data_IF_884639931880
#
_entry.id   IF_884639931880
#
_cell.length_a   1.000
_cell.length_b   1.000
_cell.length_c   1.000
_cell.angle_alpha   90.00
_cell.angle_beta   90.00
_cell.angle_gamma   90.00
#
_symmetry.space_group_name_H-M   'P 1'
#
loop_
_entity.id
_entity.type
_entity.pdbx_description
1 polymer ?
#
# COMPACT_ATOMS: atom_id res chain seq x y z
N UNK A 1 12.73 11.21 -2.89
CA UNK A 1 13.12 9.93 -1.73
C UNK A 1 12.78 11.44 0.09
N UNK A 2 12.51 10.53 1.18
CA UNK A 2 12.22 10.85 2.07
C UNK A 2 14.37 10.53 2.93
N UNK A 3 14.62 11.98 3.07
CA UNK A 3 16.13 11.56 3.63
C UNK A 3 15.92 11.47 5.51
N UNK A 4 16.73 10.51 5.45
CA UNK A 4 16.69 10.08 7.40
C UNK A 4 15.21 9.62 7.71
N UNK A 5 15.25 8.75 6.76
CA UNK A 5 13.73 7.63 7.39
C UNK A 5 13.87 6.70 8.73
N UNK A 6 13.00 6.83 9.45
CA UNK A 6 12.96 6.26 10.81
C UNK A 6 13.08 5.08 10.46
N UNK A 7 14.26 4.38 11.09
CA UNK A 7 14.68 3.00 10.84
C UNK A 7 14.37 2.20 12.55
N UNK A 8 14.66 1.19 12.60
CA UNK A 8 14.57 0.30 13.64
C UNK A 8 16.15 -0.55 13.57
N UNK A 9 16.09 -0.56 14.87
CA UNK A 9 17.18 -2.23 15.61
C UNK A 9 17.15 -3.12 15.17
N UNK A 10 17.77 -4.14 14.80
CA UNK A 10 17.93 -5.59 14.22
C UNK A 10 17.24 -6.33 15.43
N UNK A 11 17.19 -5.97 16.62
CA UNK A 11 17.19 -5.89 18.13
C UNK A 11 15.68 -5.16 18.86
N UNK A 12 14.89 -4.99 17.91
CA UNK A 12 13.74 -4.27 18.25
C UNK A 12 12.71 -5.06 18.22
N UNK A 13 11.93 -4.94 19.23
CA UNK A 13 10.89 -6.24 19.02
C UNK A 13 9.85 -5.76 18.30
N UNK A 14 9.03 -6.75 17.61
CA UNK A 14 7.96 -6.47 16.64
C UNK A 14 6.82 -5.86 17.50
N UNK A 15 6.64 -6.01 18.19
CA UNK A 15 5.24 -4.99 18.92
C UNK A 15 5.70 -3.86 18.75
N UNK A 16 7.04 -3.12 18.76
CA UNK A 16 7.60 -1.46 18.44
C UNK A 16 7.56 -1.45 17.09
N UNK A 17 7.96 -2.32 16.30
CA UNK A 17 7.72 -2.39 14.79
C UNK A 17 6.34 -1.95 14.07
N UNK A 18 5.59 -3.10 14.79
CA UNK A 18 4.40 -2.89 14.56
C UNK A 18 3.66 -1.71 14.79
N UNK A 19 3.98 -0.89 16.15
CA UNK A 19 3.41 0.47 16.18
C UNK A 19 3.80 1.67 15.39
N UNK A 20 4.98 1.21 15.28
CA UNK A 20 5.86 2.53 14.31
C UNK A 20 5.16 2.27 12.88
N UNK A 21 4.91 0.86 12.21
CA UNK A 21 4.30 0.76 11.15
C UNK A 21 2.75 1.65 11.04
N UNK A 22 1.76 1.50 12.05
CA UNK A 22 1.00 2.09 12.49
C UNK A 22 0.33 3.43 12.65
N UNK A 23 1.05 3.97 13.56
CA UNK A 23 1.09 4.92 13.75
C UNK A 23 1.74 6.31 12.94
N UNK A 24 2.97 6.03 12.86
CA UNK A 24 3.37 6.82 11.42
C UNK A 24 2.92 6.28 9.91
N UNK A 25 1.86 5.50 9.95
CA UNK A 25 1.54 5.08 8.83
C UNK A 25 2.60 4.45 7.47
N UNK A 26 3.39 4.20 8.30
CA UNK A 26 4.35 3.46 7.16
C UNK A 26 4.22 2.50 6.61
N UNK A 27 4.37 2.12 5.39
CA UNK A 27 4.60 1.26 4.55
C UNK A 27 5.24 -0.05 4.78
N UNK A 28 6.41 0.23 5.03
CA UNK A 28 7.67 0.24 5.05
C UNK A 28 8.43 0.48 6.11
N UNK A 29 9.36 0.06 6.73
CA UNK A 29 10.60 0.28 7.82
C UNK A 29 12.02 -0.61 7.31
N UNK A 30 12.67 0.15 7.17
CA UNK A 30 14.49 -0.02 7.27
C UNK A 30 15.10 -0.85 8.34
N UNK A 31 15.36 -2.14 9.25
CA UNK A 31 16.34 -2.19 9.80
C UNK A 31 17.19 -2.05 9.64
N UNK A 32 17.88 -1.86 10.87
CA UNK A 32 19.72 -1.26 10.57
C UNK A 32 20.21 -2.19 12.17
N UNK A 33 21.71 -2.15 11.56
CA UNK A 33 22.58 -2.20 12.41
C UNK A 33 23.43 -1.45 12.74
N UNK A 34 23.58 -0.44 13.73
CA UNK A 34 23.72 0.75 13.71
C UNK A 34 23.03 2.12 12.71
N UNK A 35 23.79 2.09 11.45
CA UNK A 35 23.71 2.92 10.64
C UNK A 35 23.26 2.56 9.09
N UNK A 36 23.89 0.81 9.11
CA UNK A 36 23.89 -0.18 8.23
C UNK A 36 22.81 -0.74 8.13
N UNK A 37 22.14 -0.53 6.61
CA UNK A 37 21.14 -1.47 6.21
C UNK A 37 21.37 -2.69 6.57
N UNK A 38 20.30 -3.95 7.03
CA UNK A 38 20.09 -5.01 7.44
C UNK A 38 18.96 -5.98 6.45
N UNK A 39 17.89 -5.09 6.74
CA UNK A 39 16.54 -5.52 5.69
C UNK A 39 15.32 -4.62 5.85
N UNK A 40 14.22 -4.85 5.06
CA UNK A 40 13.38 -4.51 5.82
C UNK A 40 11.90 -4.96 6.42
N UNK A 41 10.86 -4.15 7.05
CA UNK A 41 10.33 -5.32 7.67
C UNK A 41 8.70 -4.05 6.70
N UNK A 42 8.02 -4.78 6.16
CA UNK A 42 6.67 -4.16 5.82
C UNK A 42 5.17 -4.51 6.70
N UNK A 43 4.51 -4.12 6.13
CA UNK A 43 2.83 -4.36 6.88
C UNK A 43 2.67 -5.98 6.39
N UNK A 44 2.82 -6.58 5.26
CA UNK A 44 2.62 -8.07 4.81
C UNK A 44 3.17 -8.47 5.77
N UNK A 45 4.46 -8.59 6.05
CA UNK A 45 5.35 -9.27 7.05
C UNK A 45 4.93 -9.10 8.74
N UNK A 46 4.15 -8.12 9.36
CA UNK A 46 3.25 -7.90 10.60
C UNK A 46 2.16 -8.52 10.20
N UNK A 47 1.74 -8.80 9.02
CA UNK A 47 0.03 -9.81 9.33
C UNK A 47 0.57 -11.24 9.67
N UNK A 48 1.42 -11.75 9.44
CA UNK A 48 2.47 -13.45 9.29
C UNK A 48 2.49 -13.64 10.83
N UNK A 49 2.40 -12.18 12.03
CA UNK A 49 3.12 -12.89 12.88
C UNK A 49 1.84 -12.40 14.47
N UNK A 50 1.29 -13.57 14.70
CA UNK A 50 0.46 -13.58 15.41
C UNK A 50 0.63 -12.78 16.63
N UNK A 51 0.04 -12.18 17.51
CA UNK A 51 0.13 -11.15 19.21
C UNK A 51 0.65 -11.69 20.34
N UNK A 52 0.87 -13.24 20.41
CA UNK A 52 1.15 -14.08 21.32
C UNK A 52 3.04 -14.51 21.33
N UNK A 53 3.06 -14.29 20.15
CA UNK A 53 5.06 -13.78 19.62
C UNK A 53 5.13 -12.82 20.03
N UNK A 54 5.35 -12.00 21.05
CA UNK A 54 5.74 -10.94 21.71
C UNK A 54 7.80 -10.42 21.97
N UNK A 55 8.20 -12.00 21.56
CA UNK A 55 9.61 -11.71 22.66
C UNK A 55 10.51 -12.26 21.00
N UNK A 56 9.86 -12.00 19.61
CA UNK A 56 10.40 -11.91 18.45
C UNK A 56 11.06 -10.66 18.32
N UNK A 57 12.60 -10.18 17.54
CA UNK A 57 13.24 -9.42 17.42
C UNK A 57 12.75 -8.68 15.92
N UNK A 58 13.20 -7.49 15.34
CA UNK A 58 12.85 -7.49 13.88
C UNK A 58 14.16 -8.00 12.82
N UNK A 59 15.37 -9.08 13.47
CA UNK A 59 15.58 -9.74 12.71
C UNK A 59 15.37 -10.94 12.44
N UNK A 60 14.23 -11.54 13.31
CA UNK A 60 13.70 -12.62 12.81
C UNK A 60 12.07 -12.57 11.98
N UNK A 61 12.30 -11.59 11.31
CA UNK A 61 11.35 -11.07 10.62
C UNK A 61 11.34 -10.36 8.90
N UNK A 62 12.40 -9.98 9.29
CA UNK A 62 13.26 -8.62 8.35
C UNK A 62 13.09 -9.51 7.03
N UNK A 63 13.32 -9.36 5.63
CA UNK A 63 14.09 -9.77 4.59
C UNK A 63 14.28 -8.25 3.98
N UNK A 64 15.51 -9.55 3.15
CA UNK A 64 16.39 -8.35 2.22
C UNK A 64 15.49 -7.86 1.62
N UNK A 65 16.09 -6.31 1.23
CA UNK A 65 14.93 -5.79 0.37
C UNK A 65 15.95 -5.98 -1.15
N UNK A 66 14.65 -6.35 -1.91
CA UNK A 66 14.62 -7.04 -3.16
C UNK A 66 15.51 -5.75 -4.38
N UNK A 67 15.49 -4.62 -3.74
CA UNK A 67 15.63 -3.17 -4.63
C UNK A 67 17.02 -2.33 -3.62
N UNK A 68 17.77 -2.09 -3.91
CA UNK A 68 18.47 -0.87 -3.28
C UNK A 68 18.98 0.08 -4.00
N UNK A 69 19.16 1.46 -3.89
CA UNK A 69 19.78 2.82 -4.57
C UNK A 69 20.37 3.31 -4.20
N UNK A 70 20.96 4.03 -4.60
CA UNK A 70 21.49 5.62 -4.34
C UNK A 70 21.01 6.70 -5.08
N UNK A 71 21.11 8.01 -4.71
CA UNK A 71 21.36 9.11 -4.56
C UNK A 71 21.59 9.40 -5.91
N UNK A 72 22.66 8.74 -6.68
CA UNK A 72 23.00 8.81 -8.23
C UNK A 72 22.18 8.41 -9.09
N UNK A 73 21.90 7.18 -8.88
CA UNK A 73 20.57 6.40 -9.93
C UNK A 73 19.26 7.21 -10.32
N UNK A 74 19.24 7.35 -11.82
CA UNK A 74 17.96 7.81 -12.35
C UNK A 74 16.80 7.42 -12.01
N UNK A 75 16.05 8.58 -11.84
CA UNK A 75 14.77 8.10 -11.11
C UNK A 75 13.47 6.86 -11.72
N UNK A 76 14.05 7.10 -13.35
CA UNK A 76 13.25 6.38 -14.28
C UNK A 76 14.02 5.05 -14.00
N UNK A 77 15.22 4.69 -14.17
CA UNK A 77 15.80 3.60 -13.97
C UNK A 77 15.10 2.90 -12.50
N UNK A 78 15.39 3.18 -11.74
CA UNK A 78 14.82 2.92 -9.97
C UNK A 78 13.28 2.75 -10.20
N UNK A 79 12.58 3.41 -11.00
CA UNK A 79 10.95 3.33 -11.04
C UNK A 79 10.81 1.98 -11.94
N UNK A 80 11.76 1.78 -13.07
CA UNK A 80 11.42 0.02 -13.52
C UNK A 80 11.73 -0.93 -12.65
N UNK A 81 12.98 -0.91 -11.85
CA UNK A 81 13.43 -1.53 -10.50
C UNK A 81 11.80 -1.81 -10.04
N UNK A 82 11.44 -1.04 -9.43
CA UNK A 82 10.67 -0.91 -8.18
C UNK A 82 9.17 -1.91 -9.11
N UNK A 83 9.34 -1.49 -10.08
CA UNK A 83 7.84 -1.93 -10.68
C UNK A 83 8.00 -3.44 -11.26
N UNK A 84 9.56 -3.75 -11.50
CA UNK A 84 9.65 -5.63 -11.79
C UNK A 84 9.65 -6.10 -10.55
N UNK A 85 10.34 -5.85 -9.89
CA UNK A 85 10.50 -6.20 -8.38
C UNK A 85 9.55 -6.72 -7.72
N UNK A 86 8.09 -5.73 -7.99
CA UNK A 86 6.88 -5.66 -7.33
C UNK A 86 7.00 -5.28 -6.23
N UNK A 87 7.31 -3.98 -5.59
CA UNK A 87 7.30 -3.37 -4.60
C UNK A 87 7.20 -2.01 -4.87
N UNK A 88 6.80 -1.90 -3.88
CA UNK A 88 6.73 0.04 -3.54
C UNK A 88 7.34 1.36 -3.04
N UNK A 89 8.12 0.64 -2.34
CA UNK A 89 9.74 1.20 -1.79
C UNK A 89 11.01 0.68 -2.14
N UNK A 90 12.03 1.25 -1.98
CA UNK A 90 13.49 0.58 -1.82
C UNK A 90 14.54 1.70 -0.71
N UNK A 91 15.06 1.00 -0.02
CA UNK A 91 15.97 1.89 0.47
C UNK A 91 17.13 2.34 -0.18
N UNK A 92 17.31 3.39 0.11
CA UNK A 92 18.51 4.90 -0.17
C UNK A 92 19.54 4.29 0.48
N UNK A 93 20.77 4.04 0.32
CA UNK A 93 21.85 3.84 0.95
C UNK A 93 22.86 4.91 0.31
N UNK A 94 24.22 5.09 1.07
CA UNK A 94 24.83 6.07 0.72
C UNK A 94 25.65 5.83 -0.94
N UNK A 95 26.38 4.50 -0.99
CA UNK A 95 27.03 4.43 -2.35
C UNK A 95 26.57 2.65 -2.12
N UNK A 96 27.37 1.41 -3.48
CA UNK A 96 27.10 0.36 -3.38
C UNK A 96 27.78 -0.21 -2.42
N UNK A 97 28.95 -0.03 -2.05
CA UNK A 97 30.08 -0.40 -0.83
C UNK A 97 29.87 0.42 0.10
N UNK A 98 29.04 1.19 0.38
CA UNK A 98 28.41 1.66 1.90
C UNK A 98 27.06 1.58 2.07
N UNK A 99 26.26 0.63 3.00
CA UNK A 99 25.39 0.25 3.31
C UNK A 99 25.30 1.52 4.37
N UNK A 100 24.91 2.45 4.69
CA UNK A 100 24.82 3.55 5.36
C UNK A 100 23.67 3.98 4.32
N UNK A 101 22.02 3.63 5.35
CA UNK A 101 21.01 4.52 4.89
C UNK A 101 21.12 5.88 5.18
N UNK A 102 20.86 6.80 3.70
CA UNK A 102 20.08 7.65 3.85
C UNK A 102 19.09 8.09 3.30
N UNK A 103 18.11 7.24 2.88
CA UNK A 103 16.97 8.01 2.44
C UNK A 103 16.30 6.28 2.16
N UNK A 104 14.78 6.79 1.58
CA UNK A 104 13.59 5.69 1.11
C UNK A 104 13.26 6.54 0.52
N UNK A 105 12.98 5.86 -0.72
CA UNK A 105 12.31 5.94 -2.16
C UNK A 105 10.81 5.21 -1.97
N UNK A 106 9.81 6.02 -2.69
CA UNK A 106 8.64 5.20 -3.27
C UNK A 106 7.98 5.67 -4.72
N UNK A 107 7.07 5.20 -4.97
CA UNK A 107 6.54 5.08 -5.94
C UNK A 107 5.89 6.71 -5.65
N UNK A 108 5.31 6.70 -4.74
CA UNK A 108 4.63 8.11 -4.60
C UNK A 108 5.97 9.57 -4.96
N UNK A 109 7.24 9.26 -4.41
CA UNK A 109 8.10 10.05 -4.68
C UNK A 109 8.23 9.97 -6.05
N UNK A 110 8.04 8.96 -6.94
CA UNK A 110 8.46 8.93 -8.19
C UNK A 110 7.35 9.91 -9.00
N UNK A 111 5.77 9.46 -8.51
CA UNK A 111 4.78 9.62 -9.17
C UNK A 111 4.68 11.76 -9.18
N UNK A 112 5.07 11.93 -7.99
CA UNK A 112 5.13 13.04 -7.42
C UNK A 112 5.92 14.43 -8.32
N UNK A 113 7.69 13.48 -8.56
CA UNK A 113 8.69 14.37 -9.35
C UNK A 113 8.09 14.06 -10.69
N UNK A 114 7.35 13.34 -11.47
CA UNK A 114 7.18 13.01 -12.53
C UNK A 114 6.08 14.06 -13.15
N UNK A 115 4.87 14.13 -12.00
CA UNK A 115 3.96 15.10 -12.13
C UNK A 115 4.32 16.87 -11.75
N UNK A 116 5.26 17.15 -11.08
CA UNK A 116 5.94 18.56 -10.92
C UNK A 116 6.81 18.71 -11.66
N UNK A 117 7.56 17.70 -12.74
CA UNK A 117 8.34 18.13 -14.00
C UNK A 117 7.69 17.96 -15.36
N UNK A 118 6.37 18.34 -14.96
CA UNK A 118 5.27 17.60 -16.11
C UNK A 118 5.29 16.65 -17.23
N UNK A 119 6.04 15.34 -17.13
CA UNK A 119 6.41 14.75 -17.39
C UNK A 119 5.17 13.85 -18.05
N UNK A 120 5.29 13.73 -19.63
CA UNK A 120 3.78 13.06 -20.46
C UNK A 120 4.18 11.39 -20.14
N UNK A 121 2.78 10.76 -19.66
CA UNK A 121 2.61 9.54 -19.56
C UNK A 121 2.37 8.82 -21.20
N UNK A 122 2.89 7.73 -21.27
CA UNK A 122 2.62 6.86 -22.86
C UNK A 122 1.54 6.70 -23.11
N UNK A 123 0.63 6.09 -21.85
CA UNK A 123 -0.96 5.91 -21.89
C UNK A 123 -1.39 6.85 -21.15
N UNK A 124 -2.87 7.44 -21.87
CA UNK A 124 -3.56 8.49 -21.38
C UNK A 124 -4.82 8.09 -20.57
N UNK A 125 -5.47 7.32 -20.64
CA UNK A 125 -6.51 7.73 -20.18
C UNK A 125 -6.46 6.31 -18.78
N UNK A 126 -7.11 6.22 -17.47
CA UNK A 126 -7.04 5.35 -16.36
C UNK A 126 -7.45 3.58 -17.27
N UNK A 127 -8.59 3.60 -18.27
CA UNK A 127 -8.91 2.56 -18.94
C UNK A 127 -7.87 1.12 -19.60
N UNK A 128 -6.51 2.42 -20.10
CA UNK A 128 -5.42 1.44 -20.92
C UNK A 128 -4.58 0.68 -19.41
N UNK A 129 -4.94 1.58 -18.59
CA UNK A 129 -4.25 1.22 -17.35
C UNK A 129 -4.66 -0.06 -16.24
N UNK A 130 -5.47 0.41 -16.66
CA UNK A 130 -6.58 -0.65 -15.58
C UNK A 130 -6.16 -2.28 -15.46
N UNK A 131 -6.47 -3.16 -14.30
CA UNK A 131 -6.55 -4.08 -14.27
C UNK A 131 -8.35 -4.33 -13.75
N UNK A 132 -8.49 -5.53 -14.96
CA UNK A 132 -10.44 -5.56 -14.71
C UNK A 132 -10.55 -7.10 -13.91
N UNK A 133 -9.90 -7.60 -13.51
CA UNK A 133 -9.86 -8.98 -12.90
C UNK A 133 -9.80 -8.78 -11.20
N UNK A 134 -10.74 -8.02 -10.75
CA UNK A 134 -10.36 -7.73 -9.39
C UNK A 134 -11.17 -8.47 -8.16
N UNK A 135 -9.98 -8.65 -7.47
CA UNK A 135 -10.51 -9.40 -5.89
C UNK A 135 -10.77 -8.04 -4.94
N UNK A 136 -12.61 -9.07 -4.33
CA UNK A 136 -13.28 -8.30 -4.20
C UNK A 136 -13.51 -8.80 -2.86
N UNK A 137 -14.06 -8.52 -1.64
CA UNK A 137 -14.73 -8.93 -0.47
C UNK A 137 -16.07 -8.04 -0.14
N UNK A 138 -17.32 -8.79 0.57
CA UNK A 138 -18.44 -7.92 0.95
C UNK A 138 -18.40 -7.47 2.12
N UNK A 139 -18.94 -6.53 2.11
CA UNK A 139 -19.23 -5.49 3.54
C UNK A 139 -19.70 -6.51 4.82
N UNK A 140 -20.40 -7.99 4.54
CA UNK A 140 -20.09 -8.25 5.73
C UNK A 140 -19.43 -9.44 6.15
N UNK A 141 -18.37 -9.89 5.20
CA UNK A 141 -17.46 -10.86 5.17
C UNK A 141 -16.31 -10.50 6.77
N UNK A 142 -16.35 -11.87 7.15
CA UNK A 142 -15.43 -11.71 8.47
C UNK A 142 -14.10 -11.03 8.34
N UNK A 143 -13.59 -9.93 9.26
CA UNK A 143 -12.14 -9.88 8.94
C UNK A 143 -11.01 -10.67 8.77
N UNK A 144 -11.36 -12.51 9.69
CA UNK A 144 -10.69 -13.13 9.17
C UNK A 144 -10.41 -13.91 7.57
N UNK A 145 -11.15 -13.73 7.17
CA UNK A 145 -11.58 -14.22 5.70
C UNK A 145 -10.85 -13.34 4.23
N UNK A 146 -11.11 -11.90 4.96
CA UNK A 146 -10.66 -10.96 4.30
C UNK A 146 -8.71 -10.88 4.77
N UNK A 147 -8.50 -11.28 5.95
CA UNK A 147 -7.22 -10.82 5.78
C UNK A 147 -6.41 -12.53 5.22
N UNK A 148 -7.02 -13.74 5.44
CA UNK A 148 -6.62 -15.17 4.26
C UNK A 148 -6.49 -14.58 2.84
N UNK A 149 -7.32 -13.92 2.61
CA UNK A 149 -7.87 -13.37 1.10
C UNK A 149 -6.44 -12.11 0.73
N UNK A 150 -6.26 -11.37 1.68
CA UNK A 150 -5.04 -10.97 0.94
C UNK A 150 -3.68 -10.95 1.36
N UNK A 151 -3.57 -12.10 2.06
CA UNK A 151 -2.16 -13.00 2.22
C UNK A 151 -2.00 -14.23 1.30
N UNK A 152 -2.87 -14.86 0.71
CA UNK A 152 -2.99 -15.82 -0.21
C UNK A 152 -2.89 -15.38 -1.80
N UNK A 153 -3.47 -13.49 -1.58
CA UNK A 153 -3.24 -13.00 -3.06
C UNK A 153 -2.23 -12.30 -3.23
N UNK A 154 -1.69 -11.51 -2.02
CA UNK A 154 -0.46 -10.74 -1.57
C UNK A 154 -1.35 -9.39 -1.72
N UNK A 155 -2.46 -9.46 -2.01
CA UNK A 155 -2.91 -7.93 -2.24
C UNK A 155 -3.37 -6.95 -0.79
N UNK A 156 -2.68 -5.70 -1.13
CA UNK A 156 -2.62 -5.25 0.15
C UNK A 156 -3.57 -3.95 0.64
N UNK A 157 -5.10 -4.74 -0.13
CA UNK A 157 -6.49 -3.88 -0.32
C UNK A 157 -7.26 -4.18 -0.77
N UNK A 158 -8.40 -4.46 -1.19
CA UNK A 158 -9.69 -4.79 -1.44
C UNK A 158 -11.19 -4.41 -1.49
N UNK A 159 -11.42 -3.84 -2.85
CA UNK A 159 -12.73 -3.28 -2.46
C UNK A 159 -13.95 -3.98 -2.08
N UNK A 160 -14.86 -3.28 -1.33
CA UNK A 160 -16.09 -3.85 -0.67
C UNK A 160 -17.01 -3.39 -1.39
N UNK A 161 -17.70 -4.66 -1.87
CA UNK A 161 -18.75 -4.77 -2.89
C UNK A 161 -20.17 -5.14 -1.89
N UNK A 162 -21.36 -4.36 -1.80
CA UNK A 162 -22.62 -5.05 -1.85
C UNK A 162 -24.11 -4.47 -2.39
N UNK A 163 -24.46 -5.54 -2.65
CA UNK A 163 -25.97 -5.73 -4.40
C UNK A 163 -24.75 -5.54 -5.08
N UNK A 164 -23.55 -5.75 -5.63
CA UNK A 164 -22.50 -5.64 -7.04
C UNK A 164 -22.38 -4.26 -6.78
N UNK A 165 -22.49 -3.32 -6.07
CA UNK A 165 -21.99 -1.79 -6.10
C UNK A 165 -20.93 -1.99 -5.15
N UNK A 166 -19.68 -1.25 -5.69
CA UNK A 166 -18.89 -0.88 -4.51
C UNK A 166 -19.09 0.32 -3.66
N UNK A 167 -18.72 -0.12 -2.61
CA UNK A 167 -19.00 1.02 -1.22
C UNK A 167 -18.08 1.58 -0.55
N UNK A 168 -16.95 0.75 -0.63
CA UNK A 168 -16.06 1.33 0.39
C UNK A 168 -14.88 0.29 -0.46
N UNK A 169 -13.42 0.73 0.41
CA UNK A 169 -12.27 0.00 0.36
C UNK A 169 -11.64 -0.83 2.07
N UNK A 170 -11.01 -2.05 1.57
CA UNK A 170 -10.31 -2.45 2.82
C UNK A 170 -9.15 -2.53 2.89
N UNK A 171 -8.25 -2.19 3.67
CA UNK A 171 -6.58 -2.31 3.46
C UNK A 171 -5.77 -3.17 4.63
N UNK A 172 -4.79 -3.55 4.46
CA UNK A 172 -4.05 -4.06 5.60
C UNK A 172 -3.59 -3.13 6.76
N UNK A 173 -3.59 -1.57 6.49
CA UNK A 173 -3.37 -1.00 7.64
C UNK A 173 -4.84 -0.50 8.28
N UNK A 174 -6.01 -0.86 7.66
CA UNK A 174 -7.33 -0.48 8.08
C UNK A 174 -7.04 -1.66 9.24
N UNK A 175 -7.00 -2.59 8.62
CA UNK A 175 -7.05 -3.87 9.85
C UNK A 175 -5.69 -4.00 10.98
N UNK A 176 -4.63 -3.46 10.17
CA UNK A 176 -3.46 -3.18 11.48
C UNK A 176 -4.14 -2.66 12.54
N UNK A 177 -4.61 -1.10 12.50
CA UNK A 177 -5.11 -0.06 13.07
C UNK A 177 -6.35 -0.59 13.90
N UNK A 178 -7.22 -1.52 13.00
CA UNK A 178 -8.71 -1.88 14.05
C UNK A 178 -8.13 -2.60 15.35
N UNK A 179 -6.85 -3.27 15.60
CA UNK A 179 -6.96 -4.06 17.08
C UNK A 179 -7.52 -5.51 16.65
N UNK A 180 -8.62 -5.72 15.78
CA UNK A 180 -9.82 -6.29 15.95
C UNK A 180 -8.86 -8.14 15.89
N UNK A 181 -7.92 -8.16 15.15
CA UNK A 181 -7.55 -9.47 15.08
C UNK A 181 -6.88 -10.18 16.15
N UNK A 182 -6.27 -9.42 17.09
CA UNK A 182 -6.18 -9.39 18.09
C UNK A 182 -6.74 -10.45 18.69
N UNK A 183 -8.24 -10.00 18.75
CA UNK A 183 -9.23 -10.82 19.98
C UNK A 183 -10.07 -12.09 18.85
N UNK A 184 -9.78 -11.83 17.89
CA UNK A 184 -11.02 -13.09 17.16
C UNK A 184 -9.71 -14.75 17.15
N UNK A 185 -8.43 -14.11 17.13
CA UNK A 185 -7.80 -15.75 17.62
C UNK A 185 -6.99 -15.85 18.88
N UNK A 186 -7.38 -15.49 19.79
CA UNK A 186 -7.29 -15.46 21.09
C UNK A 186 -8.45 -15.54 21.89
N UNK A 187 -9.61 -15.47 21.29
CA UNK A 187 -10.64 -15.61 22.31
C UNK A 187 -12.09 -16.18 21.93
N UNK A 188 -12.83 -16.98 22.74
CA UNK A 188 -13.77 -18.11 22.53
C UNK A 188 -14.50 -17.38 22.23
N UNK A 189 -15.61 -17.42 20.98
CA UNK A 189 -17.20 -16.89 21.20
C UNK A 189 -17.22 -15.74 21.17
N UNK A 190 -16.86 -14.75 20.80
CA UNK A 190 -17.32 -12.83 19.95
C UNK A 190 -17.50 -13.10 18.63
N UNK A 191 -18.91 -12.66 18.39
CA UNK A 191 -19.38 -12.39 17.05
C UNK A 191 -18.09 -11.70 16.42
N UNK A 192 -17.09 -12.41 15.18
CA UNK A 192 -16.55 -12.01 14.43
C UNK A 192 -16.59 -10.48 13.78
N UNK A 193 -15.68 -9.58 13.76
CA UNK A 193 -15.84 -8.12 13.45
C UNK A 193 -16.01 -8.40 11.69
N UNK A 194 -17.34 -7.41 11.08
CA UNK A 194 -17.06 -7.66 9.87
C UNK A 194 -16.23 -6.73 9.00
N UNK A 195 -16.02 -6.21 8.24
CA UNK A 195 -15.33 -5.50 7.13
C UNK A 195 -16.54 -4.25 7.03
N UNK A 196 -17.54 -3.98 7.58
CA UNK A 196 -18.63 -2.95 7.19
C UNK A 196 -17.64 -1.72 8.54
N UNK A 197 -17.09 -2.74 9.59
CA UNK A 197 -17.15 -1.82 11.07
C UNK A 197 -15.34 -1.28 11.08
N UNK A 198 -15.00 -1.35 10.01
CA UNK A 198 -13.47 -0.99 9.13
C UNK A 198 -13.03 -0.48 8.21
N UNK A 199 -13.74 -0.76 7.61
CA UNK A 199 -13.46 -0.29 5.60
C UNK A 199 -13.34 1.44 5.55
N UNK A 200 -13.22 1.71 5.04
CA UNK A 200 -13.37 2.93 4.18
C UNK A 200 -14.43 3.37 3.13
N UNK A 201 -15.36 4.13 4.20
CA UNK A 201 -16.68 4.54 2.93
C UNK A 201 -17.22 6.29 3.20
N UNK A 202 -17.21 6.74 2.36
CA UNK A 202 -17.66 6.11 0.86
C UNK A 202 -15.80 6.43 0.32
N UNK A 203 -15.56 5.39 -1.31
CA UNK A 203 -13.92 5.37 -1.53
C UNK A 203 -14.23 6.47 -2.50
N UNK A 204 -13.17 6.66 -2.77
CA UNK A 204 -11.91 7.51 -3.62
C UNK A 204 -12.15 6.81 -4.68
N UNK A 205 -12.70 7.19 -6.19
CA UNK A 205 -12.76 6.30 -7.38
C UNK A 205 -12.12 7.18 -8.72
N UNK A 206 -12.24 6.82 -9.83
CA UNK A 206 -12.07 6.99 -10.55
C UNK A 206 -12.71 6.35 -12.22
N UNK A 207 -13.41 7.01 -13.14
CA UNK A 207 -13.36 6.07 -14.49
C UNK A 207 -12.87 6.28 -15.36
N UNK A 208 -12.91 5.32 -16.13
CA UNK A 208 -11.61 4.50 -17.35
C UNK A 208 -11.53 5.99 -18.27
N UNK A 209 -11.94 6.81 -18.41
CA UNK A 209 -12.10 7.56 -19.26
C UNK A 209 -11.19 9.26 -18.64
N UNK A 210 -10.58 9.24 -17.89
CA UNK A 210 -9.94 10.04 -17.35
C UNK A 210 -8.73 9.63 -17.38
N UNK A 211 -7.82 10.98 -17.01
CA UNK A 211 -6.28 11.11 -17.82
C UNK A 211 -5.43 10.24 -16.29
N UNK A 212 -4.64 9.73 -17.03
CA UNK A 212 -3.60 8.90 -15.71
C UNK A 212 -3.20 9.78 -14.83
N UNK A 213 -2.56 11.05 -15.47
CA UNK A 213 -2.05 12.01 -14.24
C UNK A 213 -3.18 12.01 -13.01
N UNK A 214 -4.86 12.52 -13.41
CA UNK A 214 -5.53 12.44 -12.64
C UNK A 214 -6.03 11.28 -11.26
N UNK A 215 -5.56 10.16 -11.96
CA UNK A 215 -5.33 8.79 -11.18
C UNK A 215 -3.71 9.15 -10.28
N UNK A 216 -3.28 10.12 -10.99
CA UNK A 216 -1.63 10.07 -9.93
C UNK A 216 -2.12 11.12 -8.77
N UNK A 217 -2.77 12.20 -9.29
CA UNK A 217 -3.01 13.11 -8.51
C UNK A 217 -3.82 12.45 -7.22
N UNK A 218 -5.15 12.16 -7.64
CA UNK A 218 -5.66 11.66 -6.48
C UNK A 218 -5.00 10.57 -5.54
N UNK A 219 -4.32 9.53 -5.86
CA UNK A 219 -3.48 8.82 -5.33
C UNK A 219 -2.53 9.65 -4.21
N UNK A 220 -1.76 10.78 -4.48
CA UNK A 220 -1.05 11.45 -3.70
C UNK A 220 -2.09 12.06 -2.72
N UNK A 221 -2.64 13.12 -3.44
CA UNK A 221 -3.46 13.43 -2.35
C UNK A 221 -4.38 13.14 -1.27
N UNK A 222 -4.76 11.85 -1.75
CA UNK A 222 -5.58 11.34 -0.38
C UNK A 222 -4.27 9.65 0.09
N UNK A 223 -3.39 10.15 -0.41
CA UNK A 223 -2.00 9.16 0.10
C UNK A 223 -2.79 7.61 0.18
N UNK A 224 -2.82 7.43 -1.09
CA UNK A 224 -4.10 5.49 -1.44
C UNK A 224 -2.86 5.02 -2.29
N UNK A 225 -2.82 4.01 -2.78
CA UNK A 225 -2.03 2.94 -3.03
C UNK A 225 -2.95 2.71 -4.33
N UNK A 226 -4.15 3.09 -4.94
CA UNK A 226 -5.05 2.31 -5.54
C UNK A 226 -6.25 3.16 -5.56
N UNK A 227 -6.69 3.28 -6.92
CA UNK A 227 -8.15 3.57 -7.27
C UNK A 227 -9.28 2.61 -7.41
N UNK A 228 -10.21 2.04 -7.23
CA UNK A 228 -11.21 1.50 -7.66
C UNK A 228 -11.64 2.13 -9.21
N UNK A 229 -11.59 1.54 -10.03
CA UNK A 229 -12.40 2.41 -11.62
C UNK A 229 -13.66 1.74 -11.31
N UNK A 230 -14.40 2.71 -12.01
CA UNK A 230 -16.07 2.42 -11.52
C UNK A 230 -16.37 2.92 -13.07
N UNK A 231 -18.10 2.35 -13.04
CA UNK A 231 -19.09 3.26 -14.07
C UNK A 231 -20.33 3.16 -13.37
N UNK A 232 -20.46 4.57 -13.61
CA UNK A 232 -22.03 5.01 -13.63
C UNK A 232 -22.39 5.57 -11.80
N UNK A 233 -21.09 6.41 -11.34
CA UNK A 233 -20.55 6.32 -10.16
C UNK A 233 -22.16 7.40 -9.32
N UNK A 234 -22.39 7.76 -8.20
CA UNK A 234 -23.48 8.45 -7.95
C UNK A 234 -21.94 9.42 -6.55
N UNK A 235 -22.12 10.44 -7.16
CA UNK A 235 -20.88 11.07 -6.73
C UNK A 235 -21.30 11.67 -5.19
N UNK A 236 -20.73 12.14 -4.48
CA UNK A 236 -20.91 12.97 -3.07
C UNK A 236 -20.70 14.63 -3.04
N UNK A 237 -21.77 15.10 -3.27
CA UNK A 237 -21.52 16.70 -3.01
C UNK A 237 -20.71 17.37 -3.18
N UNK A 238 -19.92 16.99 -1.89
CA UNK A 238 -19.27 17.85 -1.29
C UNK A 238 -17.62 17.57 -1.26
N UNK A 239 -17.55 15.54 -1.85
CA UNK A 239 -16.15 15.38 -2.66
C UNK A 239 -16.62 14.50 -3.61
N UNK A 240 -16.66 15.49 -4.74
CA UNK A 240 -16.58 14.50 -6.09
C UNK A 240 -15.57 13.40 -6.47
N UNK A 241 -14.69 13.11 -6.08
CA UNK A 241 -14.00 12.10 -6.24
C UNK A 241 -14.58 11.06 -5.23
N UNK A 242 -15.36 11.18 -4.37
CA UNK A 242 -16.13 10.14 -3.64
C UNK A 242 -17.46 9.34 -4.06
N UNK A 243 -17.65 8.13 -4.18
CA UNK A 243 -18.81 7.79 -4.58
C UNK A 243 -19.59 7.13 -3.70
N UNK A 244 -20.65 7.36 -3.57
CA UNK A 244 -21.81 7.07 -2.32
C UNK A 244 -21.55 5.38 -2.53
N UNK A 245 -21.96 4.77 -4.36
CA UNK A 245 -22.02 3.69 -4.50
C UNK A 245 -22.08 3.83 -6.29
N UNK A 246 -21.35 2.85 -7.24
CA UNK A 246 -20.59 2.68 -8.63
C UNK A 246 -20.80 0.80 -9.19
N UNK A 247 -20.59 0.76 -10.24
CA UNK A 247 -20.31 -0.29 -10.68
C UNK A 247 -18.84 -0.25 -10.81
N UNK A 248 -18.16 -1.40 -10.36
CA UNK A 248 -16.89 -1.46 -10.17
C UNK A 248 -16.30 -2.68 -11.48
N UNK A 249 -15.94 -1.70 -12.28
CA UNK A 249 -15.29 -2.26 -13.54
C UNK A 249 -13.70 -2.54 -13.30
N UNK A 250 -12.81 -2.03 -12.68
CA UNK A 250 -11.88 -2.43 -12.52
C UNK A 250 -10.81 -1.91 -11.39
N UNK A 251 -9.84 -2.21 -11.15
CA UNK A 251 -8.86 -1.45 -10.46
C UNK A 251 -7.47 -0.51 -10.89
N UNK A 252 -6.91 0.44 -10.54
CA UNK A 252 -5.95 0.98 -10.94
C UNK A 252 -4.86 0.81 -9.60
N UNK A 253 -3.60 1.32 -10.08
CA UNK A 253 -2.98 1.24 -8.49
C UNK A 253 -1.57 2.15 -8.98
N UNK A 254 -0.87 2.52 -8.16
CA UNK A 254 -0.05 3.51 -8.02
C UNK A 254 0.93 2.91 -9.34
N UNK A 255 1.48 1.50 -9.21
CA UNK A 255 2.48 1.05 -9.73
C UNK A 255 2.16 0.96 -11.49
N UNK A 256 0.50 0.42 -11.62
CA UNK A 256 0.23 0.80 -12.97
C UNK A 256 0.20 2.10 -13.56
N UNK A 257 0.19 3.33 -12.69
CA UNK A 257 0.23 4.38 -12.69
C UNK A 257 1.46 5.00 -13.41
N UNK A 258 1.97 4.64 -12.19
CA UNK A 258 3.72 4.40 -12.64
C UNK A 258 4.38 3.83 -13.77
N UNK A 259 3.68 2.50 -14.09
CA UNK A 259 4.18 2.19 -15.48
C UNK A 259 3.81 2.59 -16.74
N UNK A 260 2.46 3.74 -16.64
CA UNK A 260 2.45 4.40 -17.47
C UNK A 260 3.13 5.63 -18.17
N UNK A 261 4.29 5.83 -17.32
CA UNK A 261 5.57 6.67 -17.56
C UNK A 261 6.27 5.70 -17.94
N UNK A 262 7.10 5.24 -17.50
CA UNK A 262 8.22 4.74 -17.42
C UNK A 262 8.35 3.44 -18.69
N UNK A 263 7.15 2.58 -19.07
CA UNK A 263 6.70 1.27 -20.37
C UNK A 263 6.88 1.80 -21.05
#
# INVERSE_FOLDING_TARGET
>A
MTPNPVTVSVDTSVTKVRSILRDESFRCVPVVSGKHLEGTITRGDMMRISATKSNIEARGIMEHPKVITTPEVDISKIGKQIINADIIQAPVVKSEDDMTIVGIISVADILENLLDKEIKPKKHNVGEATTRNVVTCNYDDPLSKVWDKMDDTGFSGLPVIKKKKIIGMITRKDIINSGHIRLSKEGGVKKPTKVEAIMKTPPVAITEDKDIKEAAKLMIKYNIGRLPVVDHPVHIKKEPERVREAELVGIITREDVLGSYIN
#
